data_IF_933146727082
#
_entry.id   IF_933146727082
#
_cell.length_a   1.000
_cell.length_b   1.000
_cell.length_c   1.000
_cell.angle_alpha   90.00
_cell.angle_beta   90.00
_cell.angle_gamma   90.00
#
_symmetry.space_group_name_H-M   'P 1'
#
loop_
_entity.id
_entity.type
_entity.pdbx_description
1 polymer ?
#
# COMPACT_ATOMS: atom_id res chain seq x y z
N UNK A 1 -8.48 20.14 26.65
CA UNK A 1 -9.16 20.91 25.59
C UNK A 1 -10.32 19.27 24.84
N UNK A 2 -11.65 20.30 25.21
CA UNK A 2 -12.98 19.10 24.74
C UNK A 2 -13.12 19.77 23.54
N UNK A 3 -13.05 20.90 22.92
CA UNK A 3 -13.10 21.15 21.19
C UNK A 3 -12.77 20.14 20.28
N UNK A 4 -12.36 19.38 20.56
CA UNK A 4 -11.04 18.21 19.44
C UNK A 4 -12.42 17.29 19.64
N UNK A 5 -13.06 16.93 20.47
CA UNK A 5 -13.62 16.07 21.05
C UNK A 5 -15.11 16.08 20.51
N UNK A 6 -15.50 17.47 20.95
CA UNK A 6 -16.64 18.16 20.51
C UNK A 6 -16.92 17.75 19.07
N UNK A 7 -15.99 18.39 18.00
CA UNK A 7 -16.30 18.65 16.70
C UNK A 7 -16.08 17.45 16.00
N UNK A 8 -15.52 16.59 16.71
CA UNK A 8 -15.51 14.68 16.05
C UNK A 8 -16.25 14.20 16.83
N UNK A 9 -17.44 14.44 17.65
CA UNK A 9 -18.27 13.29 18.26
C UNK A 9 -19.42 12.59 17.16
N UNK A 10 -19.56 13.34 15.83
CA UNK A 10 -20.24 12.34 14.96
C UNK A 10 -19.52 11.18 14.32
N UNK A 11 -17.84 11.65 14.45
CA UNK A 11 -17.19 10.23 14.32
C UNK A 11 -17.08 9.21 15.50
N UNK A 12 -17.93 9.50 16.89
CA UNK A 12 -17.11 8.48 18.05
C UNK A 12 -18.66 7.51 18.45
N UNK A 13 -19.03 6.99 17.16
CA UNK A 13 -20.20 5.90 17.42
C UNK A 13 -19.52 4.46 17.59
N UNK A 14 -18.86 4.41 18.86
CA UNK A 14 -18.44 3.28 19.06
C UNK A 14 -19.31 1.87 19.24
N UNK A 15 -20.43 1.74 19.87
CA UNK A 15 -21.28 1.07 19.93
C UNK A 15 -21.57 0.46 18.62
N UNK A 16 -21.72 1.00 17.07
CA UNK A 16 -22.07 0.43 16.21
C UNK A 16 -20.22 0.11 15.68
N UNK A 17 -19.24 0.36 15.65
CA UNK A 17 -18.14 -0.20 15.31
C UNK A 17 -17.55 -1.54 16.00
N UNK A 18 -18.13 -1.66 17.46
CA UNK A 18 -18.23 -2.93 17.91
C UNK A 18 -19.01 -4.17 17.12
N UNK A 19 -19.84 -3.63 17.06
CA UNK A 19 -21.06 -3.98 16.82
C UNK A 19 -20.67 -4.44 15.03
N UNK A 20 -19.86 -4.14 14.03
CA UNK A 20 -19.34 -4.57 13.17
C UNK A 20 -18.08 -5.17 13.46
N UNK A 21 -17.50 -5.53 14.02
CA UNK A 21 -16.08 -5.79 14.37
C UNK A 21 -14.97 -5.31 14.00
N UNK A 22 -15.29 -3.41 13.86
CA UNK A 22 -14.49 -2.71 13.30
C UNK A 22 -13.50 -2.41 14.36
N UNK A 23 -11.82 -2.66 14.34
CA UNK A 23 -10.93 -2.12 14.93
C UNK A 23 -11.00 -0.67 15.48
N UNK A 24 -11.33 -0.35 17.05
CA UNK A 24 -11.40 0.46 17.54
C UNK A 24 -9.79 0.64 18.33
N UNK A 25 -8.64 0.42 18.10
CA UNK A 25 -7.39 0.86 18.20
C UNK A 25 -6.55 1.26 17.35
N UNK A 26 -5.62 2.65 17.08
CA UNK A 26 -4.63 2.77 16.04
C UNK A 26 -3.93 2.13 16.29
N UNK A 27 -3.30 1.34 17.23
CA UNK A 27 -2.24 0.02 17.08
C UNK A 27 -1.82 -0.55 15.51
N UNK A 28 -2.83 -1.00 14.59
CA UNK A 28 -2.72 -1.68 13.93
C UNK A 28 -1.98 -0.52 12.81
N UNK A 29 -2.68 0.89 12.84
CA UNK A 29 -2.21 1.29 11.59
C UNK A 29 -0.75 2.11 12.01
N UNK A 30 -0.39 2.74 13.44
CA UNK A 30 1.01 3.18 14.07
C UNK A 30 1.81 1.62 13.96
N UNK A 31 1.63 0.65 14.40
CA UNK A 31 2.69 -0.63 13.58
C UNK A 31 3.08 -0.81 11.88
N UNK A 32 1.82 -0.16 11.46
CA UNK A 32 1.81 -0.05 9.67
C UNK A 32 3.25 0.61 9.29
N UNK A 33 2.51 1.91 9.87
CA UNK A 33 3.35 3.64 10.06
C UNK A 33 4.83 3.07 10.27
N UNK A 34 5.18 2.52 11.33
CA UNK A 34 6.44 2.10 11.50
C UNK A 34 7.12 1.10 10.83
N UNK A 35 6.42 0.20 10.60
CA UNK A 35 7.02 -0.71 9.54
C UNK A 35 7.38 -0.28 8.11
N UNK A 36 6.44 0.37 7.61
CA UNK A 36 7.06 1.50 6.24
C UNK A 36 8.23 2.33 6.50
N UNK A 37 8.18 2.67 7.77
CA UNK A 37 9.20 3.78 8.64
C UNK A 37 10.77 3.27 8.60
N UNK A 38 10.80 2.00 8.60
CA UNK A 38 11.85 1.15 8.30
C UNK A 38 12.35 1.15 7.50
N UNK A 39 11.81 0.90 6.38
CA UNK A 39 12.50 1.08 4.90
C UNK A 39 12.31 2.60 4.29
N UNK A 40 11.73 3.39 4.55
CA UNK A 40 11.58 4.60 4.03
C UNK A 40 12.47 5.90 4.63
N UNK A 41 13.01 5.93 6.41
CA UNK A 41 13.38 6.49 7.19
C UNK A 41 14.87 6.29 7.14
N UNK A 42 15.69 7.30 7.64
CA UNK A 42 16.79 6.65 8.03
C UNK A 42 17.91 7.67 7.42
N UNK A 43 19.23 7.45 7.81
CA UNK A 43 20.31 8.06 7.37
C UNK A 43 20.39 7.76 5.54
N UNK A 44 21.09 8.60 5.01
CA UNK A 44 20.98 7.55 3.67
C UNK A 44 20.06 7.76 2.42
N UNK A 45 18.86 7.89 2.50
CA UNK A 45 17.21 7.69 2.18
C UNK A 45 16.95 8.89 1.47
N UNK A 46 17.71 9.12 0.27
CA UNK A 46 16.77 10.10 0.00
C UNK A 46 15.78 9.94 -1.25
N UNK A 47 15.01 10.62 -1.58
CA UNK A 47 13.58 10.27 -1.91
C UNK A 47 13.37 11.61 -2.76
N UNK A 48 13.20 11.76 -4.26
CA UNK A 48 12.88 12.41 -5.02
C UNK A 48 11.51 12.35 -5.09
N UNK A 49 10.94 14.15 -5.06
CA UNK A 49 9.28 14.49 -4.81
C UNK A 49 8.59 13.81 -6.04
N UNK A 50 7.67 13.32 -5.73
CA UNK A 50 6.27 12.99 -6.40
C UNK A 50 6.59 11.19 -6.67
N UNK A 51 6.39 10.87 -7.84
CA UNK A 51 5.95 9.78 -8.30
C UNK A 51 7.19 8.29 -7.72
N UNK A 52 8.47 8.95 -8.09
CA UNK A 52 9.18 7.74 -7.23
C UNK A 52 9.07 7.65 -5.83
N UNK A 53 8.78 8.52 -4.68
CA UNK A 53 8.60 8.26 -3.35
C UNK A 53 7.30 7.24 -3.62
N UNK A 54 6.34 7.88 -3.71
CA UNK A 54 5.00 7.27 -4.16
C UNK A 54 4.82 5.58 -4.34
N UNK A 55 5.97 5.50 -5.46
CA UNK A 55 6.43 3.99 -5.84
C UNK A 55 6.89 3.41 -4.72
N UNK A 56 7.88 4.02 -4.11
CA UNK A 56 8.40 2.73 -3.19
C UNK A 56 7.87 2.81 -1.49
N UNK A 57 6.57 3.55 -1.70
CA UNK A 57 5.30 3.46 -0.54
C UNK A 57 4.86 2.26 -0.88
N UNK A 58 4.16 2.50 -2.25
CA UNK A 58 3.41 1.43 -2.30
C UNK A 58 4.18 0.32 -2.73
N UNK A 59 5.24 -0.12 -2.97
CA UNK A 59 5.90 -1.61 -3.06
C UNK A 59 6.48 -1.83 -1.71
N UNK A 60 6.44 -1.23 -0.65
CA UNK A 60 6.55 -1.37 0.92
C UNK A 60 5.51 -1.69 1.96
N UNK A 61 4.48 -0.90 1.51
CA UNK A 61 2.79 -1.49 1.31
C UNK A 61 2.61 -3.25 1.17
N UNK A 62 2.75 -3.11 -0.57
CA UNK A 62 2.57 -4.72 -0.80
C UNK A 62 3.65 -5.87 -0.99
N UNK A 63 5.02 -5.40 -0.01
CA UNK A 63 5.50 -6.63 0.60
C UNK A 63 4.75 -6.68 1.58
N UNK A 64 4.33 -5.82 3.04
CA UNK A 64 3.83 -5.98 3.74
C UNK A 64 2.48 -6.55 4.03
N UNK A 65 1.64 -6.22 3.03
CA UNK A 65 0.14 -7.03 2.97
C UNK A 65 -0.13 -8.19 2.88
N UNK A 66 -0.25 -9.31 3.35
CA UNK A 66 -0.21 -10.63 3.49
C UNK A 66 -1.47 -11.12 2.22
N UNK A 67 -1.93 -11.05 0.93
CA UNK A 67 -2.58 -10.48 0.11
C UNK A 67 -2.40 -10.64 -1.16
N UNK A 68 -0.72 -11.38 -1.46
CA UNK A 68 -0.57 -11.52 -2.74
C UNK A 68 -0.61 -10.92 -3.74
N UNK A 69 -0.65 -9.12 -3.40
CA UNK A 69 -0.91 -8.30 -4.55
C UNK A 69 0.35 -8.27 -4.93
N UNK A 70 1.59 -8.50 -4.51
CA UNK A 70 2.69 -7.67 -4.89
C UNK A 70 3.19 -9.15 -5.89
N UNK A 71 3.00 -10.56 -5.45
CA UNK A 71 3.32 -11.74 -6.57
C UNK A 71 2.61 -11.43 -7.93
N UNK A 72 1.41 -10.87 -7.34
CA UNK A 72 -0.12 -11.02 -8.49
C UNK A 72 0.73 -9.90 -9.71
N UNK A 73 0.91 -8.82 -8.78
CA UNK A 73 1.10 -7.68 -10.21
C UNK A 73 3.23 -7.93 -10.47
N UNK A 74 4.01 -8.79 -10.13
CA UNK A 74 5.48 -8.83 -10.61
C UNK A 74 4.90 -10.31 -11.72
N UNK A 75 4.27 -11.12 -11.65
CA UNK A 75 3.72 -12.15 -12.40
C UNK A 75 2.66 -11.61 -13.66
N UNK A 76 2.11 -10.64 -13.41
CA UNK A 76 1.45 -10.59 -14.95
C UNK A 76 1.52 -8.76 -15.57
N UNK A 77 2.56 -7.90 -14.77
CA UNK A 77 2.88 -6.53 -14.93
C UNK A 77 3.84 -7.20 -16.53
N UNK A 78 3.31 -5.69 -17.45
CA UNK A 78 4.36 -6.21 -18.85
C UNK A 78 5.52 -5.74 -18.69
N UNK A 79 6.73 -6.55 -18.53
CA UNK A 79 7.83 -6.80 -18.72
C UNK A 79 8.41 -5.30 -19.61
N UNK A 80 10.04 -4.86 -19.57
CA UNK A 80 10.37 -3.70 -19.92
C UNK A 80 10.26 -4.44 -21.21
N UNK A 81 10.18 -4.32 -22.57
CA UNK A 81 10.03 -5.06 -23.45
C UNK A 81 11.54 -4.91 -24.16
N UNK A 82 12.18 -4.44 -23.56
CA UNK A 82 14.27 -4.28 -23.54
C UNK A 82 15.10 -4.80 -22.61
N UNK A 83 14.32 -5.65 -22.08
CA UNK A 83 14.58 -6.56 -20.75
C UNK A 83 14.71 -8.11 -21.54
N UNK A 84 16.03 -8.75 -21.39
CA UNK A 84 16.22 -10.13 -21.70
C UNK A 84 14.84 -11.23 -21.36
N UNK A 85 14.42 -10.80 -20.31
CA UNK A 85 13.37 -11.74 -19.69
C UNK A 85 11.98 -11.62 -20.41
N UNK A 86 11.67 -10.53 -21.33
CA UNK A 86 9.93 -10.56 -21.62
C UNK A 86 9.81 -11.51 -21.94
N UNK A 87 8.42 -11.69 -21.30
CA UNK A 87 7.56 -13.03 -21.66
C UNK A 87 6.63 -12.61 -23.00
N UNK A 88 7.41 -13.18 -24.34
CA UNK A 88 6.63 -13.06 -25.40
C UNK A 88 5.10 -12.92 -25.29
N UNK A 89 4.48 -12.30 -25.35
CA UNK A 89 2.97 -12.27 -25.38
C UNK A 89 3.01 -12.76 -26.82
N UNK A 90 2.95 -14.28 -26.97
CA UNK A 90 2.35 -14.97 -28.08
C UNK A 90 1.05 -14.26 -28.53
N UNK A 91 1.03 -13.12 -29.94
CA UNK A 91 0.16 -12.38 -30.28
C UNK A 91 -0.93 -13.98 -30.61
N UNK A 92 -1.51 -14.20 -30.06
CA UNK A 92 -2.82 -15.29 -30.05
C UNK A 92 -3.80 -13.78 -30.97
N UNK A 93 -4.27 -14.47 -32.19
CA UNK A 93 -5.21 -14.10 -32.86
C UNK A 93 -4.85 -11.97 -33.58
N UNK A 94 -4.75 -12.03 -34.78
CA UNK A 94 -4.83 -11.49 -35.62
C UNK A 94 -5.23 -12.30 -36.74
N UNK A 95 -6.17 -13.03 -36.99
CA UNK A 95 -7.36 -12.93 -38.20
C UNK A 95 -7.10 -13.44 -39.87
N UNK A 96 -7.30 -13.92 -39.84
CA UNK A 96 -8.42 -14.33 -41.05
C UNK A 96 -8.51 -16.10 -41.57
#
# INVERSE_FOLDING_TARGET
TITYLENNQSRMDYPRYRREGLPMTSAHMESFVKEIGYRVKGTEKFWNDGRTAEAMLQIRAAVLCEDDRLDSHLRNRPGNPFHPNVKNSLATNLAA
#
